data_IF_176478349283
#
_entry.id   IF_176478349283
#
_cell.length_a   1.000
_cell.length_b   1.000
_cell.length_c   1.000
_cell.angle_alpha   90.00
_cell.angle_beta   90.00
_cell.angle_gamma   90.00
#
_symmetry.space_group_name_H-M   'P 1'
#
loop_
_entity.id
_entity.type
_entity.pdbx_description
1 polymer ?
#
# COMPACT_ATOMS: atom_id res chain seq x y z
N UNK A 1 -0.35 30.59 22.57
CA UNK A 1 0.39 29.88 20.86
C UNK A 1 -0.65 30.05 20.21
N UNK A 2 -1.13 31.15 19.58
CA UNK A 2 -2.29 31.18 18.71
C UNK A 2 -1.92 29.95 17.37
N UNK A 3 -2.43 28.80 17.37
CA UNK A 3 -2.50 27.72 16.62
C UNK A 3 -3.16 28.64 15.40
N UNK A 4 -2.57 28.77 14.08
CA UNK A 4 -2.74 29.11 13.25
C UNK A 4 -2.90 27.55 11.94
N UNK A 5 -4.02 27.58 12.34
CA UNK A 5 -4.58 26.39 11.29
C UNK A 5 -4.11 27.09 9.89
N UNK A 6 -3.22 26.51 8.82
CA UNK A 6 -2.87 26.91 8.18
C UNK A 6 -4.41 26.52 6.89
N UNK A 7 -5.25 27.59 5.85
CA UNK A 7 -5.93 26.52 5.05
C UNK A 7 -5.70 25.25 4.62
N UNK A 8 -6.72 24.71 4.58
CA UNK A 8 -6.48 23.43 3.93
C UNK A 8 -6.24 23.38 2.37
N UNK A 9 -5.67 23.13 1.10
CA UNK A 9 -5.68 23.35 0.14
C UNK A 9 -6.62 22.76 -1.12
N UNK A 10 -7.39 23.78 -1.71
CA UNK A 10 -8.20 23.82 -2.48
C UNK A 10 -7.88 22.39 -3.71
N UNK A 11 -8.90 21.92 -4.66
CA UNK A 11 -8.81 21.08 -5.59
C UNK A 11 -8.34 22.35 -7.00
N UNK A 12 -8.42 23.15 -6.79
CA UNK A 12 -7.95 24.38 -7.92
C UNK A 12 -6.35 24.33 -7.64
N UNK A 13 -6.10 24.75 -6.77
CA UNK A 13 -4.76 25.13 -6.17
C UNK A 13 -3.49 23.75 -6.29
N UNK A 14 -4.39 22.26 -6.24
CA UNK A 14 -3.74 21.30 -6.48
C UNK A 14 -3.55 20.96 -7.80
N UNK A 15 -4.39 21.13 -8.80
CA UNK A 15 -4.56 21.02 -10.43
C UNK A 15 -3.74 22.22 -10.96
N UNK A 16 -3.63 23.15 -10.38
CA UNK A 16 -2.62 24.36 -10.82
C UNK A 16 -0.87 23.84 -10.31
N UNK A 17 -0.57 23.22 -9.12
CA UNK A 17 0.19 22.45 -8.69
C UNK A 17 0.82 21.46 -9.94
N UNK A 18 -0.05 20.59 -10.13
CA UNK A 18 0.36 19.50 -11.17
C UNK A 18 0.39 20.02 -12.48
N UNK A 19 0.28 21.77 -12.74
CA UNK A 19 0.59 21.74 -14.16
C UNK A 19 1.45 22.66 -14.29
N UNK A 20 2.21 22.48 -13.21
CA UNK A 20 3.87 23.56 -12.92
C UNK A 20 4.61 23.00 -13.39
N UNK A 21 5.51 23.72 -14.42
CA UNK A 21 7.17 23.09 -15.03
C UNK A 21 7.82 22.08 -13.84
N UNK A 22 8.44 21.39 -14.62
CA UNK A 22 9.15 20.33 -13.62
C UNK A 22 10.29 21.28 -12.74
N UNK A 23 11.39 22.49 -13.14
CA UNK A 23 11.78 22.84 -12.28
C UNK A 23 10.97 23.58 -10.83
N UNK A 24 9.59 24.43 -11.39
CA UNK A 24 9.49 25.29 -9.92
C UNK A 24 9.00 23.84 -9.12
N UNK A 25 8.60 22.66 -9.81
CA UNK A 25 8.15 21.45 -8.70
C UNK A 25 9.61 20.84 -8.33
N UNK A 26 11.11 20.90 -8.86
CA UNK A 26 11.95 21.24 -7.90
C UNK A 26 12.03 22.00 -6.99
N UNK A 27 12.30 22.90 -7.49
CA UNK A 27 12.37 24.56 -6.51
C UNK A 27 11.51 24.35 -5.21
N UNK A 28 10.36 24.36 -5.87
CA UNK A 28 9.16 23.66 -4.18
C UNK A 28 9.78 22.49 -3.78
N UNK A 29 9.70 21.92 -4.14
CA UNK A 29 10.34 20.31 -3.48
C UNK A 29 11.34 20.93 -2.53
N UNK A 30 12.74 21.50 -3.03
CA UNK A 30 13.67 21.87 -2.27
C UNK A 30 13.76 22.72 -1.15
N UNK A 31 12.39 23.64 -0.91
CA UNK A 31 12.47 24.83 -0.20
C UNK A 31 11.67 23.74 0.95
N UNK A 32 10.83 22.51 0.93
CA UNK A 32 10.11 21.83 1.88
C UNK A 32 11.03 20.96 2.42
N UNK A 33 11.81 20.54 1.40
CA UNK A 33 13.18 19.57 2.24
C UNK A 33 14.11 20.67 3.20
N UNK A 34 14.57 21.92 2.89
CA UNK A 34 15.23 22.74 3.82
C UNK A 34 14.61 23.05 5.00
N UNK A 35 13.26 23.23 4.66
CA UNK A 35 12.09 23.60 6.16
C UNK A 35 12.11 22.61 7.22
N UNK A 36 12.32 21.37 6.46
CA UNK A 36 11.73 19.80 6.90
C UNK A 36 13.63 19.98 7.60
N UNK A 37 14.83 19.73 7.05
CA UNK A 37 15.53 19.13 7.28
C UNK A 37 16.15 20.56 8.68
N UNK A 38 15.82 21.75 8.76
CA UNK A 38 16.09 22.56 9.62
C UNK A 38 15.21 22.56 10.71
N UNK A 39 14.12 22.37 10.15
CA UNK A 39 12.87 22.11 11.59
C UNK A 39 13.62 21.12 12.63
N UNK A 40 14.23 20.11 11.82
CA UNK A 40 14.72 18.80 12.31
C UNK A 40 16.44 18.43 13.18
N UNK A 41 16.90 20.07 12.87
CA UNK A 41 18.35 20.10 12.95
C UNK A 41 19.42 19.24 11.95
N UNK A 42 18.85 18.97 10.82
CA UNK A 42 19.92 17.44 10.21
C UNK A 42 18.76 16.02 10.37
N UNK A 43 18.42 16.11 11.61
CA UNK A 43 18.34 14.97 11.89
C UNK A 43 17.11 13.60 11.38
N UNK A 44 16.79 13.88 9.97
CA UNK A 44 16.02 13.88 8.93
C UNK A 44 16.69 12.15 8.22
N UNK A 45 15.57 11.40 7.82
CA UNK A 45 16.13 10.26 6.90
C UNK A 45 15.30 10.26 5.12
N UNK A 46 15.46 9.31 4.61
CA UNK A 46 14.81 9.67 3.33
C UNK A 46 14.04 8.00 3.47
N UNK A 47 12.56 7.98 3.55
CA UNK A 47 11.75 6.52 3.64
C UNK A 47 12.42 6.05 2.04
N UNK A 48 12.98 4.85 1.54
CA UNK A 48 13.63 4.75 0.46
C UNK A 48 13.28 3.06 0.20
N UNK A 49 12.21 2.91 -0.66
CA UNK A 49 12.01 1.57 -1.21
C UNK A 49 12.26 1.19 -2.12
N UNK A 50 13.49 1.77 -2.59
CA UNK A 50 13.58 1.53 -4.38
C UNK A 50 12.72 1.49 -5.44
N UNK A 51 11.95 1.96 -5.03
CA UNK A 51 10.84 2.50 -6.43
C UNK A 51 11.00 3.91 -6.95
N UNK A 52 10.72 4.20 -7.80
CA UNK A 52 10.71 5.52 -8.98
C UNK A 52 10.90 6.72 -7.89
N UNK A 53 9.67 7.07 -7.53
CA UNK A 53 9.35 7.82 -6.83
C UNK A 53 10.26 8.04 -5.27
N UNK A 54 10.59 7.04 -4.55
CA UNK A 54 11.53 6.93 -3.58
C UNK A 54 13.26 7.97 -4.23
N UNK A 55 13.18 6.78 -5.41
CA UNK A 55 14.61 7.28 -6.05
C UNK A 55 14.38 8.38 -6.10
N UNK A 56 13.65 9.04 -7.16
CA UNK A 56 13.76 10.84 -7.85
C UNK A 56 13.77 12.13 -5.90
N UNK A 57 12.73 11.33 -4.92
CA UNK A 57 13.22 11.94 -3.72
C UNK A 57 14.87 11.81 -3.39
N UNK A 58 15.27 10.83 -3.06
CA UNK A 58 16.38 10.48 -2.71
C UNK A 58 17.70 11.69 -3.36
N UNK A 59 17.51 11.22 -4.55
CA UNK A 59 18.05 12.20 -5.06
C UNK A 59 17.81 13.93 -5.38
N UNK A 60 16.95 14.22 -5.49
CA UNK A 60 16.20 15.31 -4.78
C UNK A 60 17.12 16.10 -3.94
N UNK A 61 16.61 14.89 -2.59
CA UNK A 61 17.42 15.45 -1.21
C UNK A 61 19.07 15.60 -1.43
N UNK A 62 19.62 14.55 -1.88
CA UNK A 62 20.97 14.46 -1.68
C UNK A 62 21.71 15.09 -2.78
N UNK A 63 21.42 15.25 -3.36
CA UNK A 63 22.03 16.20 -4.53
C UNK A 63 21.61 17.20 -5.42
N UNK A 64 20.01 17.19 -5.59
CA UNK A 64 19.78 18.71 -6.08
C UNK A 64 19.36 19.78 -4.74
N UNK A 65 18.83 19.24 -3.50
CA UNK A 65 19.11 20.21 -2.83
C UNK A 65 19.97 20.06 -1.45
N UNK A 66 21.48 18.90 -1.51
CA UNK A 66 22.53 19.36 -1.51
C UNK A 66 22.63 18.88 -0.16
N UNK A 67 22.24 17.91 0.30
CA UNK A 67 22.14 16.81 2.11
C UNK A 67 22.51 15.57 1.31
N UNK A 68 23.94 15.58 0.88
CA UNK A 68 24.31 14.03 0.55
C UNK A 68 24.90 13.28 1.84
N UNK A 69 24.40 13.78 2.79
CA UNK A 69 24.87 12.62 4.28
C UNK A 69 23.75 11.94 4.80
N UNK A 70 22.27 12.68 4.07
CA UNK A 70 21.02 12.20 5.00
C UNK A 70 20.80 10.99 4.98
N UNK A 71 20.50 10.16 5.80
CA UNK A 71 20.54 8.34 5.35
C UNK A 71 18.96 8.14 4.76
N UNK A 72 18.98 6.89 3.63
CA UNK A 72 17.92 6.22 3.05
C UNK A 72 17.64 5.39 4.54
N UNK A 73 16.37 5.33 4.57
CA UNK A 73 15.92 3.75 5.67
C UNK A 73 15.06 3.02 4.74
N UNK A 74 15.99 1.54 4.51
CA UNK A 74 14.92 0.88 3.56
C UNK A 74 13.97 -0.45 4.95
N UNK A 75 13.29 -0.88 4.72
CA UNK A 75 12.28 -1.68 6.04
C UNK A 75 12.43 -2.93 4.68
N UNK A 76 13.11 -4.05 4.89
CA UNK A 76 13.36 -5.18 3.92
C UNK A 76 12.22 -6.13 4.84
N UNK A 77 10.69 -5.90 4.51
CA UNK A 77 9.59 -6.44 4.53
C UNK A 77 10.35 -8.56 4.44
N UNK A 78 11.21 -9.21 3.24
CA UNK A 78 11.35 -10.00 2.82
C UNK A 78 10.24 -10.56 2.25
N UNK A 79 9.58 -9.67 1.51
CA UNK A 79 8.65 -9.14 0.29
C UNK A 79 8.86 -8.74 -1.00
N UNK A 80 9.76 -8.20 -0.89
CA UNK A 80 10.50 -7.09 -2.08
C UNK A 80 11.07 -7.89 -3.23
N UNK A 81 11.34 -7.75 -4.74
CA UNK A 81 11.50 -8.31 -5.43
C UNK A 81 13.41 -8.22 -5.36
N UNK A 82 13.97 -9.31 -5.52
CA UNK A 82 15.10 -9.60 -5.38
C UNK A 82 16.37 -8.23 -6.08
N UNK A 83 15.63 -8.25 -7.65
CA UNK A 83 16.23 -6.79 -8.15
C UNK A 83 15.78 -5.70 -7.42
N UNK A 84 14.92 -4.97 -6.63
CA UNK A 84 14.90 -4.21 -6.00
C UNK A 84 15.57 -3.64 -4.85
N UNK A 85 15.78 -5.46 -4.05
CA UNK A 85 16.59 -5.27 -2.83
C UNK A 85 18.38 -5.09 -3.63
N UNK A 86 18.52 -5.64 -4.60
CA UNK A 86 19.41 -5.28 -5.40
C UNK A 86 19.92 -3.46 -5.27
N UNK A 87 18.94 -3.20 -6.51
CA UNK A 87 19.07 -1.77 -6.44
C UNK A 87 19.42 -1.17 -5.09
N UNK A 88 18.18 -1.62 -4.52
CA UNK A 88 18.76 -0.27 -3.03
C UNK A 88 19.78 -0.83 -2.30
N UNK A 89 20.69 -1.66 -2.34
CA UNK A 89 21.65 -2.27 -1.69
C UNK A 89 23.03 -1.52 -2.79
N UNK A 90 22.90 -1.23 -3.41
CA UNK A 90 23.66 -0.60 -4.54
C UNK A 90 23.76 0.93 -3.99
N UNK A 91 22.85 1.52 -3.37
CA UNK A 91 22.49 2.62 -3.32
C UNK A 91 23.28 2.86 -1.92
N UNK A 92 24.79 4.12 -1.76
CA UNK A 92 25.14 4.23 -0.42
C UNK A 92 24.47 4.92 0.54
N UNK A 93 24.83 4.78 1.64
CA UNK A 93 24.42 5.35 3.21
C UNK A 93 22.78 5.03 3.28
N UNK A 94 22.59 3.50 2.93
CA UNK A 94 21.08 2.82 3.05
C UNK A 94 21.40 2.16 4.09
N UNK A 95 20.28 2.31 4.94
CA UNK A 95 20.02 1.58 6.66
C UNK A 95 19.30 0.55 6.52
N UNK A 96 19.67 -0.81 6.31
CA UNK A 96 18.09 -1.84 5.84
C UNK A 96 17.96 -2.51 7.27
N UNK A 97 16.42 -1.93 7.74
CA UNK A 97 15.94 -2.43 9.01
C UNK A 97 14.99 -3.70 8.44
N UNK A 98 14.88 -4.11 9.69
CA UNK A 98 14.18 -5.69 9.14
C UNK A 98 13.28 -5.69 10.12
N UNK A 99 11.58 -6.49 9.99
CA UNK A 99 10.67 -6.58 10.83
C UNK A 99 11.65 -7.87 11.75
N UNK A 100 10.95 -7.88 12.71
CA UNK A 100 11.13 -9.09 13.95
C UNK A 100 10.31 -10.30 13.69
N UNK A 101 9.57 -10.67 12.64
CA UNK A 101 8.40 -11.89 12.19
C UNK A 101 8.66 -11.70 10.65
N UNK A 102 8.97 -13.14 10.41
CA UNK A 102 8.47 -13.03 9.10
C UNK A 102 7.17 -13.16 8.67
N UNK A 103 6.71 -12.96 7.01
CA UNK A 103 5.41 -13.04 6.86
C UNK A 103 4.49 -14.18 6.70
N UNK A 104 5.20 -15.57 7.04
CA UNK A 104 4.71 -16.22 7.05
C UNK A 104 4.05 -16.75 8.73
N UNK A 105 4.91 -16.25 9.90
CA UNK A 105 4.18 -16.22 10.99
C UNK A 105 3.60 -15.23 11.13
N UNK A 106 3.21 -14.05 10.59
CA UNK A 106 2.15 -12.96 10.28
C UNK A 106 1.33 -13.79 10.23
N UNK A 107 1.03 -14.29 9.33
CA UNK A 107 -0.16 -15.14 8.31
C UNK A 107 -0.73 -15.97 9.56
N UNK A 108 0.34 -16.59 10.09
CA UNK A 108 0.00 -17.96 11.12
C UNK A 108 -0.27 -17.47 12.05
N UNK A 109 -0.20 -15.95 12.51
CA UNK A 109 -0.67 -15.20 13.97
C UNK A 109 -1.73 -14.83 13.96
N UNK A 110 -2.21 -13.60 12.10
CA UNK A 110 -3.11 -12.63 12.23
C UNK A 110 -3.87 -12.89 11.13
N UNK A 111 -3.34 -13.62 9.83
CA UNK A 111 -4.17 -13.87 9.02
C UNK A 111 -3.46 -13.11 7.44
N UNK A 112 -4.48 -13.26 6.83
CA UNK A 112 -4.24 -12.91 5.55
C UNK A 112 -4.84 -11.40 5.17
N UNK A 113 -4.14 -10.91 4.44
CA UNK A 113 -4.86 -9.22 4.10
C UNK A 113 -5.31 -9.75 2.76
N UNK A 114 -6.56 -9.92 2.70
CA UNK A 114 -7.15 -9.82 1.19
C UNK A 114 -8.12 -8.61 1.09
N UNK A 115 -8.56 -8.46 -0.44
CA UNK A 115 -9.26 -7.45 -0.97
C UNK A 115 -8.39 -5.94 -0.45
N UNK A 116 -9.07 -5.03 0.49
CA UNK A 116 -8.09 -3.91 1.19
C UNK A 116 -7.98 -4.05 2.43
N UNK A 117 -7.31 -3.29 2.97
CA UNK A 117 -6.94 -2.54 4.68
C UNK A 117 -8.24 -2.72 4.81
N UNK A 118 -9.26 -2.24 5.14
CA UNK A 118 -10.12 -1.79 5.59
C UNK A 118 -11.21 -2.99 5.61
N UNK A 119 -11.48 -3.93 4.26
CA UNK A 119 -12.23 -5.04 4.81
C UNK A 119 -11.46 -6.18 5.62
N UNK A 120 -9.82 -5.68 5.08
CA UNK A 120 -9.29 -7.05 6.00
C UNK A 120 -9.20 -7.19 7.33
N UNK A 121 -9.51 -5.87 7.59
CA UNK A 121 -9.28 -5.17 9.32
C UNK A 121 -10.75 -5.13 9.97
N UNK A 122 -11.83 -5.04 9.11
CA UNK A 122 -13.04 -5.43 9.86
C UNK A 122 -13.56 -6.69 10.11
N UNK A 123 -13.19 -7.54 8.89
CA UNK A 123 -13.63 -8.86 9.03
C UNK A 123 -12.56 -9.39 9.99
N UNK A 124 -11.60 -8.98 9.98
CA UNK A 124 -10.38 -9.80 11.36
C UNK A 124 -11.16 -8.97 12.64
N UNK A 125 -12.02 -8.07 12.71
CA UNK A 125 -12.20 -7.42 14.04
C UNK A 125 -13.62 -8.51 13.98
N UNK A 126 -14.36 -8.81 13.16
CA UNK A 126 -15.68 -9.60 13.22
C UNK A 126 -15.12 -10.83 13.62
N UNK A 127 -13.91 -12.10 13.06
CA UNK A 127 -13.44 -13.18 13.13
C UNK A 127 -12.96 -12.97 14.70
N UNK A 128 -12.29 -12.02 15.50
CA UNK A 128 -11.94 -12.12 16.81
C UNK A 128 -12.72 -12.02 17.95
N UNK A 129 -14.28 -11.28 17.37
CA UNK A 129 -15.12 -10.62 18.55
C UNK A 129 -15.78 -11.85 19.56
N UNK A 130 -15.13 -11.88 20.67
CA UNK A 130 -16.14 -12.72 21.58
C UNK A 130 -17.64 -12.18 22.14
N UNK A 131 -18.51 -12.90 21.65
CA UNK A 131 -19.97 -12.25 21.89
C UNK A 131 -20.49 -11.07 20.62
N UNK A 132 -21.55 -10.28 21.39
CA UNK A 132 -22.09 -9.53 20.35
C UNK A 132 -20.92 -8.20 20.93
N UNK A 133 -20.46 -7.20 20.03
CA UNK A 133 -19.85 -5.88 20.33
C UNK A 133 -20.03 -4.75 19.99
N UNK A 134 -20.08 -3.79 19.87
CA UNK A 134 -20.53 -2.56 19.36
C UNK A 134 -19.77 -2.47 18.23
N UNK A 135 -18.15 -2.97 18.02
CA UNK A 135 -17.42 -2.97 16.67
C UNK A 135 -17.89 -3.81 15.94
N UNK A 136 -18.24 -4.98 16.32
CA UNK A 136 -18.87 -6.45 15.67
C UNK A 136 -20.35 -5.52 15.10
N UNK A 137 -20.94 -5.31 15.90
CA UNK A 137 -22.78 -4.42 14.86
C UNK A 137 -21.81 -3.54 14.32
N UNK A 138 -21.19 -2.80 14.62
CA UNK A 138 -20.65 -1.94 13.17
C UNK A 138 -20.57 -2.14 12.26
N UNK A 139 -19.73 -3.32 12.07
CA UNK A 139 -18.94 -4.12 10.58
C UNK A 139 -20.26 -5.09 10.41
N UNK A 140 -20.88 -5.22 10.61
CA UNK A 140 -21.96 -6.36 10.14
C UNK A 140 -22.91 -5.58 9.83
N UNK A 141 -23.74 -4.47 10.22
CA UNK A 141 -24.90 -3.43 9.78
C UNK A 141 -24.73 -2.32 10.03
N UNK A 142 -23.86 -1.48 10.51
CA UNK A 142 -23.26 -0.12 10.08
C UNK A 142 -24.26 0.68 11.23
N UNK A 143 -24.29 -0.02 12.22
CA UNK A 143 -25.46 0.55 13.50
C UNK A 143 -24.20 0.98 14.05
N UNK A 144 -23.79 2.50 14.46
CA UNK A 144 -22.96 3.27 15.55
C UNK A 144 -23.28 2.72 16.56
N UNK A 145 -22.33 3.50 18.01
CA UNK A 145 -22.80 2.94 19.05
C UNK A 145 -24.25 4.59 19.61
N UNK A 146 -23.85 5.54 18.71
CA UNK A 146 -25.04 6.85 18.98
C UNK A 146 -26.63 6.51 18.06
N UNK A 147 -26.25 4.71 17.55
CA UNK A 147 -27.59 4.32 16.99
C UNK A 147 -28.01 5.54 15.09
N UNK A 148 -26.66 5.57 14.84
CA UNK A 148 -26.87 6.50 13.16
C UNK A 148 -26.04 4.92 12.45
N UNK A 149 -26.72 4.93 11.25
CA UNK A 149 -26.19 4.28 10.20
C UNK A 149 -24.81 4.53 9.28
N UNK A 150 -23.73 3.86 9.54
CA UNK A 150 -22.49 4.37 8.61
C UNK A 150 -21.96 3.47 8.02
N UNK A 151 -22.43 3.89 6.76
CA UNK A 151 -21.84 2.68 5.57
C UNK A 151 -20.71 2.62 5.37
N UNK A 152 -19.80 3.19 5.83
CA UNK A 152 -17.99 3.57 6.00
C UNK A 152 -17.94 2.41 6.65
N UNK A 153 -18.54 2.36 7.99
CA UNK A 153 -18.25 1.73 9.16
C UNK A 153 -18.74 -0.19 8.77
N UNK A 154 -19.32 -0.41 7.42
CA UNK A 154 -19.67 -1.85 7.24
C UNK A 154 -18.97 -2.77 6.62
N UNK A 155 -18.77 -3.65 6.80
CA UNK A 155 -18.53 -4.57 5.21
C UNK A 155 -19.36 -5.04 4.86
N UNK A 156 -18.69 -4.33 3.41
CA UNK A 156 -20.19 -4.65 2.18
C UNK A 156 -20.20 -6.36 1.66
N UNK A 157 -21.40 -6.02 1.73
CA UNK A 157 -21.86 -7.80 1.75
C UNK A 157 -21.24 -8.76 1.13
N UNK A 158 -20.77 -8.53 0.11
CA UNK A 158 -20.36 -9.35 -1.32
C UNK A 158 -18.91 -9.96 -0.31
N UNK A 159 -18.53 -9.28 0.81
CA UNK A 159 -17.57 -9.73 1.19
C UNK A 159 -17.61 -10.64 2.89
N UNK A 160 -18.76 -10.33 3.34
CA UNK A 160 -19.29 -10.81 4.43
C UNK A 160 -18.99 -12.37 5.15
N UNK A 161 -18.86 -13.03 3.74
CA UNK A 161 -18.74 -14.33 3.69
C UNK A 161 -17.18 -14.44 4.04
N UNK A 162 -16.42 -13.75 4.03
CA UNK A 162 -14.77 -13.79 4.64
C UNK A 162 -15.14 -13.92 5.96
N UNK A 163 -16.06 -13.57 6.68
CA UNK A 163 -16.04 -13.63 8.06
C UNK A 163 -15.52 -15.11 8.45
N UNK A 164 -16.95 -16.28 7.75
CA UNK A 164 -16.71 -17.37 8.13
C UNK A 164 -15.79 -18.60 7.02
N UNK A 165 -14.58 -18.33 6.44
CA UNK A 165 -13.91 -18.78 5.06
C UNK A 165 -13.60 -19.52 5.29
N UNK A 166 -13.31 -20.09 7.24
CA UNK A 166 -12.10 -20.92 7.57
C UNK A 166 -10.50 -20.59 7.32
N UNK A 167 -10.26 -19.62 7.19
CA UNK A 167 -9.29 -19.15 7.39
C UNK A 167 -9.08 -17.50 8.10
N UNK A 168 -8.38 -17.07 8.90
CA UNK A 168 -8.04 -15.97 9.55
C UNK A 168 -7.66 -14.94 8.56
N UNK A 169 -8.44 -13.11 8.55
CA UNK A 169 -8.11 -12.57 7.67
C UNK A 169 -7.83 -11.32 8.22
N UNK A 170 -6.90 -10.12 8.08
CA UNK A 170 -5.91 -9.26 8.63
C UNK A 170 -5.78 -8.38 7.92
N UNK A 171 -5.32 -6.87 8.05
CA UNK A 171 -4.56 -6.02 7.98
C UNK A 171 -3.06 -5.87 8.52
N UNK A 172 -2.88 -6.57 9.72
CA UNK A 172 -1.80 -6.29 10.40
C UNK A 172 0.05 -7.08 9.60
N UNK A 173 -0.23 -7.75 8.24
CA UNK A 173 1.18 -7.49 8.13
C UNK A 173 2.14 -6.39 7.52
N UNK A 174 1.16 -5.17 7.20
CA UNK A 174 1.85 -3.87 7.23
C UNK A 174 2.24 -3.42 8.67
N UNK A 175 1.39 -3.36 9.19
CA UNK A 175 1.79 -2.95 10.93
C UNK A 175 3.00 -3.82 11.12
N UNK A 176 2.74 -5.26 11.11
CA UNK A 176 4.74 -5.67 11.66
C UNK A 176 5.52 -5.59 10.73
N UNK A 177 5.41 -5.92 10.01
CA UNK A 177 6.47 -6.09 8.61
C UNK A 177 7.03 -4.41 8.22
N UNK A 178 6.44 -3.78 8.12
CA UNK A 178 6.58 -2.23 7.77
C UNK A 178 6.68 -0.88 8.92
N UNK A 179 5.31 -0.58 9.48
CA UNK A 179 5.28 0.02 10.40
C UNK A 179 5.66 0.26 11.81
N UNK A 180 5.90 -1.39 12.29
CA UNK A 180 6.94 -1.54 13.38
C UNK A 180 8.94 -1.18 13.25
N UNK A 181 9.11 -1.67 12.26
CA UNK A 181 10.67 -1.58 11.67
C UNK A 181 10.72 -0.08 11.96
N UNK A 182 10.23 0.47 10.54
CA UNK A 182 10.27 1.89 10.78
C UNK A 182 10.24 2.93 11.77
N UNK A 183 9.29 2.62 12.84
CA UNK A 183 9.35 3.11 13.84
C UNK A 183 10.51 3.52 14.68
N UNK A 184 10.76 2.16 14.55
CA UNK A 184 12.37 1.92 15.72
C UNK A 184 13.48 2.72 14.61
N UNK A 185 13.47 3.22 13.67
CA UNK A 185 14.22 3.62 12.81
C UNK A 185 13.85 4.99 12.95
N UNK A 186 12.93 5.27 12.80
CA UNK A 186 12.55 6.98 13.12
C UNK A 186 13.19 7.33 13.84
N UNK A 187 13.28 6.68 15.51
CA UNK A 187 14.15 7.02 16.88
C UNK A 187 15.86 7.26 16.44
N UNK A 188 16.22 6.59 15.41
CA UNK A 188 17.75 6.41 15.57
C UNK A 188 17.96 7.96 14.11
N UNK A 189 17.18 7.60 12.99
CA UNK A 189 17.83 8.50 12.21
C UNK A 189 16.57 9.86 12.17
N UNK A 190 15.70 9.99 12.75
CA UNK A 190 14.93 11.62 12.78
C UNK A 190 13.75 10.72 11.84
N UNK A 191 12.69 12.05 11.52
CA UNK A 191 11.65 12.38 11.16
C UNK A 191 11.68 11.94 9.52
N UNK A 192 10.93 11.35 8.87
CA UNK A 192 11.12 10.78 7.55
C UNK A 192 10.83 11.95 6.48
N UNK A 193 11.22 12.23 5.09
CA UNK A 193 10.90 12.40 3.85
C UNK A 193 10.18 10.71 2.90
N UNK A 194 8.97 10.83 2.42
CA UNK A 194 8.41 10.00 1.94
C UNK A 194 8.22 10.26 1.09
N UNK A 195 8.21 9.65 -0.25
CA UNK A 195 7.96 9.92 -1.52
C UNK A 195 6.21 9.19 -2.15
N UNK A 196 5.74 9.82 -1.56
CA UNK A 196 4.02 9.57 -1.74
C UNK A 196 3.39 10.81 -2.64
N UNK A 197 2.89 10.59 -3.48
CA UNK A 197 2.37 11.26 -4.41
C UNK A 197 0.45 11.35 -4.02
N UNK A 198 0.40 12.73 -4.16
CA UNK A 198 -1.23 12.37 -4.30
C UNK A 198 -2.14 11.92 -5.31
N UNK A 199 -1.96 11.89 -6.18
CA UNK A 199 -2.14 11.74 -7.52
C UNK A 199 -2.25 9.73 -7.18
N UNK A 200 -1.66 9.49 -6.72
CA UNK A 200 -1.76 8.13 -6.49
C UNK A 200 -2.74 7.21 -5.85
N UNK A 201 -3.36 8.18 -4.83
CA UNK A 201 -5.29 7.70 -4.65
C UNK A 201 -5.28 8.79 -3.88
N UNK A 202 -7.08 9.03 -3.85
CA UNK A 202 -7.83 9.68 -2.85
C UNK A 202 -7.27 10.05 -1.17
N UNK A 203 -7.04 8.99 -0.70
CA UNK A 203 -6.41 9.14 0.70
C UNK A 203 -5.64 10.09 0.96
N UNK A 204 -4.25 9.72 -0.18
CA UNK A 204 -3.29 10.70 -0.41
C UNK A 204 -3.29 11.95 -0.91
N UNK A 205 -3.97 12.41 -1.28
CA UNK A 205 -4.93 13.83 -1.72
C UNK A 205 -5.58 14.24 -0.64
N UNK A 206 -6.49 13.66 0.17
CA UNK A 206 -7.05 14.21 1.15
C UNK A 206 -5.77 14.38 2.35
N UNK A 207 -4.95 14.02 2.80
CA UNK A 207 -3.93 13.89 3.40
C UNK A 207 -2.38 15.01 3.03
N UNK A 208 -2.90 15.57 1.71
CA UNK A 208 -1.85 16.32 1.27
C UNK A 208 -2.84 17.68 1.42
N UNK A 209 -3.32 17.85 1.10
CA UNK A 209 -4.53 18.97 1.26
C UNK A 209 -4.59 19.49 2.47
N UNK A 210 -5.01 18.35 3.28
CA UNK A 210 -4.80 18.63 4.93
C UNK A 210 -3.90 19.24 5.31
N UNK A 211 -2.44 18.59 5.21
CA UNK A 211 -1.67 18.79 5.90
C UNK A 211 -0.79 19.00 5.19
N UNK A 212 -0.58 20.09 3.81
CA UNK A 212 0.80 19.84 3.22
C UNK A 212 1.72 19.25 2.75
N UNK A 213 2.79 19.56 2.38
CA UNK A 213 4.38 18.69 2.24
C UNK A 213 4.83 18.16 3.75
N UNK A 214 4.70 19.36 4.74
CA UNK A 214 5.43 19.09 5.95
C UNK A 214 4.12 18.69 7.09
N UNK A 215 3.88 17.64 7.34
CA UNK A 215 3.26 17.60 8.27
C UNK A 215 3.62 17.55 9.42
N UNK A 216 4.42 18.20 10.18
CA UNK A 216 5.21 18.59 11.23
C UNK A 216 3.93 18.28 12.69
N UNK A 217 2.25 18.53 13.01
CA UNK A 217 1.46 17.66 13.94
C UNK A 217 0.73 16.90 13.71
N UNK A 218 0.93 16.33 13.00
CA UNK A 218 0.92 14.36 12.72
C UNK A 218 1.60 13.69 13.97
N UNK A 219 0.48 12.62 14.87
CA UNK A 219 1.32 12.02 15.65
C UNK A 219 2.34 11.28 14.88
N UNK A 220 2.52 10.61 13.87
CA UNK A 220 3.89 10.46 12.95
C UNK A 220 4.38 11.69 12.21
N UNK A 221 5.05 12.54 12.23
CA UNK A 221 5.47 13.65 11.55
C UNK A 221 5.91 13.26 10.61
N UNK A 222 5.80 13.22 9.34
CA UNK A 222 6.57 13.31 8.05
C UNK A 222 6.46 14.26 6.85
N UNK A 223 7.43 14.45 5.89
CA UNK A 223 7.59 14.90 4.93
C UNK A 223 7.02 14.33 3.46
N UNK A 224 6.19 14.94 2.49
CA UNK A 224 6.36 14.59 1.49
C UNK A 224 6.75 15.45 0.43
N UNK A 225 8.22 15.74 0.37
CA UNK A 225 8.14 17.14 -0.61
C UNK A 225 7.43 17.21 -2.37
N UNK A 226 7.45 15.67 -2.58
CA UNK A 226 7.12 15.41 -3.94
C UNK A 226 5.85 15.27 -3.99
N UNK A 227 4.64 15.44 -3.37
CA UNK A 227 3.05 15.22 -3.10
C UNK A 227 2.30 15.95 -4.04
N UNK A 228 3.01 16.63 -4.82
CA UNK A 228 2.19 17.35 -5.78
C UNK A 228 2.80 16.64 -7.63
N UNK A 229 3.57 16.30 -7.30
CA UNK A 229 4.41 15.66 -8.78
C UNK A 229 3.30 14.64 -9.10
N UNK A 230 3.21 14.73 -10.49
CA UNK A 230 2.65 13.40 -11.35
C UNK A 230 3.49 12.21 -11.42
N UNK A 231 2.77 11.28 -12.33
CA UNK A 231 3.46 9.91 -12.97
C UNK A 231 4.45 10.85 -13.78
N UNK A 232 4.34 11.44 -14.37
CA UNK A 232 4.90 11.86 -15.27
C UNK A 232 6.35 13.19 -15.31
N UNK A 233 6.40 13.43 -14.07
CA UNK A 233 7.23 14.37 -13.85
C UNK A 233 8.12 13.54 -13.36
N UNK A 234 7.78 12.46 -12.46
CA UNK A 234 8.43 11.32 -12.17
C UNK A 234 9.80 10.58 -13.10
N UNK A 235 8.98 10.16 -14.49
CA UNK A 235 9.69 9.72 -15.31
C UNK A 235 10.65 10.54 -15.89
N UNK A 236 9.84 12.39 -15.85
CA UNK A 236 10.76 13.07 -16.88
C UNK A 236 12.29 13.00 -16.33
N UNK A 237 11.63 13.62 -14.96
CA UNK A 237 13.29 13.28 -13.88
C UNK A 237 13.82 12.50 -13.62
N UNK A 238 13.79 11.20 -13.99
CA UNK A 238 14.54 9.98 -14.08
C UNK A 238 15.36 10.26 -15.25
N UNK A 239 14.99 10.79 -16.30
CA UNK A 239 15.05 10.64 -17.95
C UNK A 239 16.21 11.54 -17.98
N UNK A 240 15.83 12.90 -17.35
CA UNK A 240 16.85 14.41 -17.60
C UNK A 240 17.74 13.87 -17.04
N UNK A 241 17.71 13.54 -15.13
CA UNK A 241 18.67 13.45 -14.60
C UNK A 241 19.88 11.70 -14.82
N UNK A 242 18.94 10.88 -15.57
CA UNK A 242 19.78 9.82 -16.51
C UNK A 242 20.12 8.79 -14.66
N UNK A 243 19.10 8.77 -14.04
CA UNK A 243 18.64 7.98 -12.44
C UNK A 243 18.96 6.68 -12.71
N UNK A 244 19.50 5.76 -12.20
CA UNK A 244 19.63 4.47 -12.12
C UNK A 244 17.96 4.09 -11.37
N UNK A 245 17.21 2.98 -11.96
CA UNK A 245 16.42 2.61 -10.88
C UNK A 245 16.37 1.20 -11.17
N UNK A 246 15.64 0.71 -9.77
CA UNK A 246 15.32 -0.88 -10.40
C UNK A 246 14.98 -1.66 -11.11
N UNK A 247 15.52 -2.69 -12.34
CA UNK A 247 15.22 -3.39 -13.52
C UNK A 247 14.14 -3.89 -13.63
N UNK A 248 13.72 -4.13 -12.36
CA UNK A 248 12.12 -4.59 -12.08
C UNK A 248 11.24 -3.65 -12.89
N UNK A 249 11.44 -2.49 -13.52
CA UNK A 249 10.64 -1.64 -13.84
C UNK A 249 10.39 -2.21 -15.53
N UNK A 250 11.36 -2.49 -15.61
CA UNK A 250 11.92 -2.89 -17.75
C UNK A 250 11.28 -4.02 -17.66
N UNK A 251 10.83 -5.15 -16.77
CA UNK A 251 10.19 -6.37 -16.60
C UNK A 251 8.33 -6.34 -16.74
N UNK A 252 8.11 -5.07 -17.08
CA UNK A 252 6.85 -4.89 -16.89
C UNK A 252 5.71 -4.62 -15.69
N UNK A 253 6.33 -4.07 -14.37
CA UNK A 253 6.03 -4.04 -12.99
C UNK A 253 6.08 -2.33 -13.01
N UNK A 254 4.66 -1.72 -13.04
CA UNK A 254 5.06 -0.48 -12.61
C UNK A 254 4.90 -0.06 -11.14
N UNK A 255 5.25 -1.21 -10.21
CA UNK A 255 5.33 -0.68 -8.60
C UNK A 255 6.23 -1.83 -7.99
N UNK A 256 7.77 -1.51 -7.58
CA UNK A 256 8.16 -2.01 -6.43
C UNK A 256 7.20 -2.08 -5.14
N UNK A 257 6.16 -3.05 -5.08
CA UNK A 257 5.51 -3.33 -3.86
C UNK A 257 5.92 -5.13 -3.19
N UNK A 258 4.98 -5.60 -2.40
CA UNK A 258 5.03 -6.84 -1.65
C UNK A 258 4.92 -7.44 -2.96
N UNK A 259 5.58 -8.55 -3.30
CA UNK A 259 5.89 -9.54 -4.42
C UNK A 259 4.18 -10.07 -4.70
N UNK A 260 3.62 -10.65 -3.41
CA UNK A 260 2.13 -11.65 -3.42
C UNK A 260 1.21 -11.08 -2.27
N UNK A 261 0.95 -9.24 -2.45
CA UNK A 261 0.11 -9.16 -1.60
C UNK A 261 -0.82 -9.44 -2.26
N UNK A 262 -1.98 -9.85 -1.73
CA UNK A 262 -3.61 -10.32 -1.75
C UNK A 262 -4.36 -9.21 -2.13
N UNK A 263 -4.06 -8.21 -1.23
CA UNK A 263 -4.77 -6.55 -0.98
C UNK A 263 -4.97 -5.87 -2.94
N UNK A 264 -6.23 -5.92 -3.03
CA UNK A 264 -6.27 -5.73 -4.57
C UNK A 264 -6.19 -6.53 -5.31
N UNK A 265 -6.22 -7.39 -5.24
CA UNK A 265 -6.21 -8.91 -5.94
C UNK A 265 -7.71 -9.39 -7.10
N UNK A 266 -8.17 -8.37 -6.54
CA UNK A 266 -9.96 -8.86 -6.89
C UNK A 266 -10.26 -7.71 -7.90
N UNK A 267 -9.68 -7.20 -7.94
CA UNK A 267 -9.44 -5.87 -9.74
C UNK A 267 -9.33 -7.01 -10.52
N UNK A 268 -9.75 -6.27 -11.71
CA UNK A 268 -9.60 -7.18 -12.93
C UNK A 268 -8.64 -6.51 -14.01
N UNK A 269 -7.97 -5.49 -13.53
CA UNK A 269 -6.76 -5.03 -14.10
C UNK A 269 -5.74 -5.32 -13.40
N UNK A 270 -5.73 -6.17 -12.26
CA UNK A 270 -4.82 -6.52 -11.57
C UNK A 270 -3.95 -8.23 -11.97
N UNK A 271 -2.77 -7.83 -12.92
CA UNK A 271 -2.55 -9.15 -13.71
C UNK A 271 -0.90 -9.60 -12.66
N UNK A 272 -1.25 -8.98 -11.62
CA UNK A 272 0.55 -8.80 -10.86
C UNK A 272 1.14 -10.60 -10.54
N UNK A 273 -0.30 -11.61 -10.20
CA UNK A 273 -0.09 -12.74 -10.02
C UNK A 273 0.80 -13.78 -11.25
N UNK A 274 -0.32 -13.25 -12.39
CA UNK A 274 0.69 -13.28 -13.93
C UNK A 274 1.94 -13.18 -14.46
N UNK A 275 1.95 -12.26 -14.07
CA UNK A 275 3.04 -11.54 -14.15
C UNK A 275 4.44 -12.14 -13.36
N UNK A 276 4.07 -12.57 -11.78
CA UNK A 276 4.87 -13.37 -11.37
C UNK A 276 5.46 -14.63 -11.32
N UNK A 277 4.16 -15.15 -11.89
CA UNK A 277 4.02 -16.34 -12.29
C UNK A 277 5.62 -16.78 -13.69
N UNK A 278 5.17 -15.54 -14.60
CA UNK A 278 6.15 -15.05 -16.19
C UNK A 278 7.75 -15.01 -15.37
N UNK A 279 8.00 -14.27 -14.32
CA UNK A 279 9.18 -13.74 -14.03
C UNK A 279 10.03 -14.18 -13.30
N UNK A 280 8.95 -14.99 -12.12
CA UNK A 280 9.61 -14.92 -10.62
C UNK A 280 8.77 -16.62 -10.51
N UNK A 281 9.01 -17.66 -11.29
CA UNK A 281 8.43 -18.80 -10.97
C UNK A 281 8.51 -19.91 -9.67
N UNK A 282 9.68 -19.62 -9.15
CA UNK A 282 10.07 -20.30 -8.05
C UNK A 282 9.48 -19.39 -6.68
N UNK A 283 9.40 -18.00 -7.07
CA UNK A 283 8.39 -17.34 -6.04
C UNK A 283 7.38 -17.51 -5.82
N UNK A 284 6.91 -17.25 -7.51
CA UNK A 284 5.41 -18.14 -7.67
C UNK A 284 5.32 -19.11 -6.28
N UNK A 285 5.62 -20.08 -6.79
CA UNK A 285 5.38 -22.15 -6.53
C UNK A 285 5.87 -21.66 -5.11
N UNK A 286 6.60 -20.98 -4.41
CA UNK A 286 6.65 -21.00 -3.11
C UNK A 286 5.15 -20.10 -2.28
N UNK A 287 4.71 -18.98 -2.77
CA UNK A 287 3.41 -18.35 -2.50
C UNK A 287 2.37 -19.32 -2.89
N UNK A 288 2.11 -20.37 -3.90
CA UNK A 288 1.16 -21.35 -4.24
C UNK A 288 1.03 -22.43 -2.95
N UNK A 289 2.67 -22.85 -3.40
CA UNK A 289 2.53 -24.18 -2.35
C UNK A 289 2.94 -24.46 -0.96
N UNK A 290 3.43 -23.17 -0.42
CA UNK A 290 3.96 -23.19 0.83
C UNK A 290 3.46 -21.80 1.78
N UNK A 291 2.72 -20.64 1.09
CA UNK A 291 1.75 -19.91 2.16
C UNK A 291 0.65 -20.05 2.08
N UNK A 292 0.03 -21.29 1.11
CA UNK A 292 -1.48 -21.25 0.87
C UNK A 292 -2.53 -20.08 0.47
N UNK A 293 -1.78 -19.23 -0.29
CA UNK A 293 -2.10 -17.80 -0.62
C UNK A 293 -3.16 -17.62 -1.93
N UNK A 294 -3.13 -19.21 -2.66
CA UNK A 294 -4.14 -19.34 -3.58
C UNK A 294 -4.87 -20.11 -3.36
N UNK A 295 -5.58 -20.51 -2.13
CA UNK A 295 -6.89 -20.87 -2.06
C UNK A 295 -7.64 -19.95 -1.29
N UNK A 296 -6.86 -19.20 -0.75
CA UNK A 296 -7.14 -17.45 -0.50
C UNK A 296 -7.47 -17.12 -1.36
N UNK A 297 -6.75 -17.08 -2.66
CA UNK A 297 -7.36 -16.18 -3.85
C UNK A 297 -9.03 -16.96 -4.33
N UNK A 298 -8.29 -18.33 -4.71
CA UNK A 298 -9.77 -18.84 -4.77
C UNK A 298 -11.28 -18.37 -4.76
N UNK A 299 -11.21 -18.19 -3.07
CA UNK A 299 -12.06 -17.77 -2.27
C UNK A 299 -12.69 -16.41 -2.85
N UNK A 300 -11.44 -15.56 -2.98
CA UNK A 300 -11.87 -14.09 -3.38
C UNK A 300 -12.44 -14.19 -4.56
N UNK A 301 -11.71 -14.51 -5.43
CA UNK A 301 -12.31 -15.15 -6.87
C UNK A 301 -13.89 -15.55 -7.03
N UNK A 302 -13.92 -16.20 -6.30
CA UNK A 302 -15.54 -16.94 -5.93
C UNK A 302 -16.18 -15.68 -5.89
N UNK A 303 -15.93 -15.27 -4.52
CA UNK A 303 -17.22 -14.26 -4.30
C UNK A 303 -17.10 -12.84 -5.08
N UNK A 304 -16.05 -12.38 -5.63
CA UNK A 304 -15.64 -11.08 -6.57
C UNK A 304 -16.67 -11.52 -8.05
N UNK A 305 -15.75 -12.67 -8.42
CA UNK A 305 -15.97 -13.11 -9.83
C UNK A 305 -17.25 -13.54 -9.93
N UNK A 306 -18.15 -14.18 -9.18
CA UNK A 306 -19.44 -13.71 -9.58
C UNK A 306 -20.16 -12.72 -9.28
N UNK A 307 -20.07 -11.99 -9.32
CA UNK A 307 -20.39 -10.27 -8.82
C UNK A 307 -20.26 -9.51 -10.25
N UNK A 308 -18.65 -9.52 -10.34
CA UNK A 308 -18.37 -9.13 -11.87
C UNK A 308 -18.86 -9.56 -12.70
N UNK A 309 -18.98 -11.34 -12.97
CA UNK A 309 -19.82 -11.87 -13.92
C UNK A 309 -21.41 -11.89 -14.26
N UNK A 310 -22.13 -11.45 -12.81
CA UNK A 310 -23.42 -10.72 -12.70
C UNK A 310 -23.15 -9.38 -13.83
N UNK A 311 -22.21 -8.76 -13.10
CA UNK A 311 -22.36 -7.24 -13.81
C UNK A 311 -21.66 -7.37 -14.97
N UNK A 312 -21.20 -7.81 -15.78
CA UNK A 312 -20.65 -8.03 -17.06
C UNK A 312 -22.02 -8.68 -17.79
N UNK A 313 -22.60 -9.97 -17.21
CA UNK A 313 -23.86 -10.18 -18.23
C UNK A 313 -24.90 -9.51 -18.16
N UNK A 314 -24.84 -8.27 -17.61
CA UNK A 314 -25.83 -6.95 -18.09
C UNK A 314 -25.35 -5.97 -19.20
N UNK A 315 -23.98 -6.87 -19.57
CA UNK A 315 -23.56 -5.88 -20.63
C UNK A 315 -22.21 -7.07 -21.78
N UNK A 316 -23.15 -8.24 -21.68
CA UNK A 316 -22.70 -9.15 -23.04
C UNK A 316 -23.85 -10.32 -23.41
N UNK A 317 -23.57 -10.88 -24.44
CA UNK A 317 -24.58 -11.92 -24.57
C UNK A 317 -24.07 -12.83 -24.31
N UNK A 318 -25.09 -13.89 -23.81
CA UNK A 318 -24.92 -15.51 -23.22
C UNK A 318 -24.00 -16.27 -24.28
N UNK A 319 -23.07 -17.07 -23.57
CA UNK A 319 -21.94 -18.20 -24.30
C UNK A 319 -21.93 -18.93 -22.95
N UNK A 320 -22.57 -20.34 -22.92
CA UNK A 320 -22.75 -21.39 -22.34
C UNK A 320 -21.42 -21.56 -21.77
N UNK A 321 -20.86 -22.03 -20.49
CA UNK A 321 -19.83 -22.82 -20.28
C UNK A 321 -20.27 -24.29 -20.09
N UNK A 322 -19.41 -25.71 -20.34
CA UNK A 322 -19.48 -26.72 -20.34
C UNK A 322 -19.26 -27.29 -19.40
N UNK A 323 -19.80 -28.29 -18.36
CA UNK A 323 -19.13 -28.79 -17.23
C UNK A 323 -18.33 -29.82 -17.16
N UNK A 324 -17.25 -29.74 -16.22
CA UNK A 324 -15.82 -30.41 -15.87
C UNK A 324 -16.32 -31.07 -14.53
N UNK A 325 -16.91 -32.37 -14.35
CA UNK A 325 -17.47 -33.55 -13.23
C UNK A 325 -16.66 -33.66 -12.17
N UNK A 326 -15.14 -33.10 -12.47
CA UNK A 326 -14.84 -33.39 -11.16
C UNK A 326 -14.64 -32.56 -9.50
N UNK A 327 -15.68 -32.32 -9.54
CA UNK A 327 -16.00 -31.50 -8.02
C UNK A 327 -17.08 -32.02 -7.17
N UNK A 328 -17.53 -33.02 -7.63
CA UNK A 328 -19.13 -32.93 -6.72
C UNK A 328 -18.38 -33.89 -5.71
N UNK A 329 -18.55 -33.93 -4.61
CA UNK A 329 -18.06 -33.84 -3.27
C UNK A 329 -17.42 -32.96 -2.10
N UNK A 330 -18.37 -32.04 -1.58
CA UNK A 330 -18.47 -31.49 -0.93
C UNK A 330 -19.57 -30.13 -0.32
N UNK A 331 -21.08 -30.66 -0.55
CA UNK A 331 -21.70 -30.04 0.53
C UNK A 331 -22.81 -30.92 0.42
N UNK A 332 -23.13 -32.25 1.42
CA UNK A 332 -24.39 -32.96 1.63
C UNK A 332 -24.53 -32.58 2.97
N UNK A 333 -25.40 -31.16 3.50
CA UNK A 333 -26.11 -31.06 4.16
C UNK A 333 -27.39 -31.65 4.00
N UNK A 334 -27.55 -33.27 4.11
CA UNK A 334 -28.20 -33.99 4.75
C UNK A 334 -28.50 -33.57 6.44
N UNK A 335 -29.37 -32.98 7.35
CA UNK A 335 -30.79 -32.93 6.79
C UNK A 335 -31.98 -32.80 8.44
N UNK A 336 -32.74 -32.39 8.12
CA UNK A 336 -33.60 -32.55 9.90
C UNK A 336 -34.38 -31.78 10.46
#
# INVERSE_FOLDING_TARGET
MMSHSKAALTDEELKARYAWSLDRKIEESCDRIVDWHSRFGGRVSVSFSGGLDSTVLLDLVRNKCGYPEVPAVFSNTGLEFPENVHFVRSIPNVHEIRPRRGFRQVIETFGYPVVSKRVSQYVGEVQRAQGETATKRLRLTGMTSRGTKSRLGEIPDVWKPLIDCGFRVSDQCCQVLKKEPLARAMKIFGPPFVGTRAEESMQRELSYKQHGCNAYHMQSPRSTPIAFWTGQDIREYIKQESLPYSPLYDMGYDRSGCMWCLLGAHHADDNRFELLAKTHPRVYAFCRDRLGLFDVLDVVERLWGERYRRRTKKAAPTVSPSPNPALAGFCILKGG
#
